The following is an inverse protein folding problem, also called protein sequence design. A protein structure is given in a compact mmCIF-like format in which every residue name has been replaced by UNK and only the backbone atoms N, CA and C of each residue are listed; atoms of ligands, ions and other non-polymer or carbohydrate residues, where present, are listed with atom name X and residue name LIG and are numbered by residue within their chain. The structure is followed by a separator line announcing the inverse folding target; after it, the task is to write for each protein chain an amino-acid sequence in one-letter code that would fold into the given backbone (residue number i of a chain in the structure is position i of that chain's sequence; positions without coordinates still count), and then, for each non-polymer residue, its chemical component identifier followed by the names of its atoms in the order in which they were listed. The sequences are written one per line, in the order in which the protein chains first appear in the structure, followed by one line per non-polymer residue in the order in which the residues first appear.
data_IF_027484007550
#
_entry.id   IF_027484007550
#
_cell.length_a   1.000
_cell.length_b   1.000
_cell.length_c   1.000
_cell.angle_alpha   90.00
_cell.angle_beta   90.00
_cell.angle_gamma   90.00
#
_symmetry.space_group_name_H-M   'P 1'
#
loop_
_entity.id
_entity.type
_entity.pdbx_description
1 polymer ?
#
# COMPACT_ATOMS: atom_id res chain seq x y z
N UNK A 1 12.74 -2.23 -17.93
CA UNK A 1 10.53 -1.80 -18.54
C UNK A 1 10.01 -0.50 -17.72
N UNK A 2 9.11 -0.53 -17.81
CA UNK A 2 7.81 0.80 -17.87
C UNK A 2 7.18 -0.37 -16.88
N UNK A 3 7.18 -0.17 -15.23
CA UNK A 3 6.42 -0.90 -14.64
C UNK A 3 4.92 -1.41 -14.85
N UNK A 4 4.36 -2.20 -15.20
CA UNK A 4 3.07 -2.34 -15.34
C UNK A 4 1.78 -1.90 -14.32
N UNK A 5 2.51 -1.20 -13.33
CA UNK A 5 1.70 -0.30 -12.15
C UNK A 5 1.50 0.82 -13.06
N UNK A 6 1.98 1.18 -14.19
CA UNK A 6 1.92 2.60 -14.57
C UNK A 6 0.60 2.27 -15.13
N UNK A 7 -0.18 1.28 -15.96
CA UNK A 7 -1.57 1.79 -16.29
C UNK A 7 -2.69 1.83 -15.46
N UNK A 8 -2.77 1.58 -14.27
CA UNK A 8 -3.72 1.70 -13.19
C UNK A 8 -3.70 3.91 -13.02
N UNK A 9 -3.01 4.09 -14.10
CA UNK A 9 -2.68 5.93 -13.71
C UNK A 9 -2.80 6.47 -15.10
N UNK A 10 -3.37 5.59 -16.04
CA UNK A 10 -3.80 6.01 -17.53
C UNK A 10 -4.85 5.36 -17.90
N UNK A 11 -5.54 3.99 -17.19
CA UNK A 11 -7.02 3.88 -17.73
C UNK A 11 -8.04 4.58 -16.92
N UNK A 12 -8.26 5.92 -17.85
CA UNK A 12 -9.29 6.76 -17.84
C UNK A 12 -10.77 6.38 -17.03
N UNK A 13 -11.26 4.49 -17.49
CA UNK A 13 -12.28 3.86 -16.73
C UNK A 13 -12.05 3.86 -14.79
N UNK A 14 -10.55 3.61 -15.03
CA UNK A 14 -10.19 3.24 -13.21
C UNK A 14 -10.01 4.09 -12.84
N UNK A 15 -9.23 5.18 -12.51
CA UNK A 15 -9.48 6.77 -12.38
C UNK A 15 -10.54 7.45 -12.15
N UNK A 16 -11.97 7.27 -13.13
CA UNK A 16 -12.95 7.35 -12.78
C UNK A 16 -13.73 6.78 -11.68
N UNK A 17 -13.44 5.35 -11.55
CA UNK A 17 -13.96 4.58 -10.28
C UNK A 17 -12.89 4.84 -8.89
N UNK A 18 -11.95 4.87 -9.46
CA UNK A 18 -11.11 5.35 -8.09
C UNK A 18 -11.40 6.71 -6.95
N UNK A 19 -11.56 7.59 -7.84
CA UNK A 19 -11.97 9.08 -7.80
C UNK A 19 -13.40 8.86 -7.31
N UNK A 20 -14.32 7.94 -7.56
CA UNK A 20 -15.61 7.70 -6.79
C UNK A 20 -15.53 6.67 -5.52
N UNK A 21 -15.14 6.09 -5.65
CA UNK A 21 -15.38 4.87 -4.49
C UNK A 21 -13.92 3.95 -3.87
N UNK A 22 -12.95 4.81 -3.94
CA UNK A 22 -11.89 4.50 -3.12
C UNK A 22 -12.19 4.93 -1.80
N UNK A 23 -12.51 6.92 -2.06
CA UNK A 23 -12.67 7.42 -0.68
C UNK A 23 -13.70 6.55 0.43
N UNK A 24 -14.55 6.05 -0.13
CA UNK A 24 -15.56 5.84 0.59
C UNK A 24 -15.55 3.67 1.26
N UNK A 25 -14.63 3.07 0.40
CA UNK A 25 -14.05 2.39 0.84
C UNK A 25 -12.91 2.46 2.08
N UNK A 26 -12.15 3.40 1.92
CA UNK A 26 -11.40 3.73 3.16
C UNK A 26 -12.07 4.05 3.77
N UNK A 27 -12.94 5.03 3.98
CA UNK A 27 -14.00 4.55 4.90
C UNK A 27 -14.24 3.82 6.19
N UNK A 28 -14.71 2.65 5.38
CA UNK A 28 -15.35 1.21 5.55
C UNK A 28 -14.44 0.81 6.28
N UNK A 29 -12.58 0.56 5.87
CA UNK A 29 -11.79 0.03 6.16
C UNK A 29 -11.34 0.68 7.86
N UNK A 30 -11.65 2.00 7.81
CA UNK A 30 -11.77 3.15 9.26
C UNK A 30 -12.87 2.61 10.16
N UNK A 31 -13.75 2.42 9.99
CA UNK A 31 -14.81 1.96 10.86
C UNK A 31 -14.44 0.84 11.45
N UNK A 32 -14.09 -0.01 10.49
CA UNK A 32 -14.07 -1.71 11.08
C UNK A 32 -12.50 -1.28 11.94
N UNK A 33 -11.79 -0.50 11.98
CA UNK A 33 -10.24 -0.70 12.19
C UNK A 33 -10.46 0.66 13.46
N UNK A 34 -11.56 0.77 14.19
CA UNK A 34 -12.04 1.94 15.14
C UNK A 34 -12.56 1.55 16.18
N UNK A 35 -11.65 1.81 17.66
CA UNK A 35 -12.38 1.98 18.83
C UNK A 35 -12.79 3.12 19.48
N UNK A 36 -13.69 3.27 19.82
CA UNK A 36 -13.98 4.23 20.34
C UNK A 36 -13.70 6.00 19.59
N UNK A 37 -14.05 5.49 18.27
CA UNK A 37 -13.92 7.05 17.38
C UNK A 37 -12.32 6.98 17.07
N UNK A 38 -11.31 6.19 17.49
CA UNK A 38 -9.70 6.19 17.47
C UNK A 38 -9.29 5.05 16.38
N UNK A 39 -9.14 5.89 15.09
CA UNK A 39 -8.45 4.50 14.20
C UNK A 39 -7.21 4.21 14.73
N UNK A 40 -7.14 2.80 14.43
CA UNK A 40 -5.82 2.09 14.75
C UNK A 40 -4.92 1.88 13.63
N UNK A 41 -3.39 1.30 13.81
CA UNK A 41 -2.98 1.62 13.18
C UNK A 41 -2.83 0.50 11.99
N UNK A 42 -3.39 -1.06 12.30
CA UNK A 42 -4.10 -2.01 11.28
C UNK A 42 -4.88 -1.72 10.31
N UNK A 43 -5.30 -0.53 10.24
CA UNK A 43 -6.15 0.27 9.37
C UNK A 43 -5.23 0.37 7.81
N UNK A 44 -4.14 0.31 8.14
CA UNK A 44 -3.00 0.26 6.74
C UNK A 44 -2.88 -0.90 6.28
N UNK A 45 -3.50 -2.18 6.86
CA UNK A 45 -3.56 -3.81 6.38
C UNK A 45 -4.33 -3.81 5.43
N UNK A 46 -5.93 -3.47 6.45
CA UNK A 46 -7.37 -3.30 5.31
C UNK A 46 -7.05 -2.05 4.35
N UNK A 47 -6.44 -1.43 4.10
CA UNK A 47 -6.45 -0.65 2.81
C UNK A 47 -5.68 -0.75 1.88
N UNK A 48 -4.49 -1.74 1.97
CA UNK A 48 -3.52 -2.39 1.50
C UNK A 48 -4.13 -3.37 0.79
N UNK A 49 -5.02 -4.12 1.66
CA UNK A 49 -5.86 -5.40 0.99
C UNK A 49 -7.33 -4.76 -0.41
N UNK A 50 -7.73 -3.46 -0.12
CA UNK A 50 -8.53 -2.90 -1.11
C UNK A 50 -7.81 -2.12 -2.28
N UNK A 51 -6.14 -2.23 -2.13
CA UNK A 51 -5.63 -1.71 -3.26
C UNK A 51 -5.07 -2.78 -3.83
N UNK A 52 -4.76 -3.89 -3.29
CA UNK A 52 -4.54 -5.64 -3.87
C UNK A 52 -6.15 -5.88 -4.43
N UNK A 53 -7.22 -5.28 -4.36
CA UNK A 53 -8.23 -5.98 -4.63
C UNK A 53 -8.36 -5.03 -5.98
N UNK A 54 -7.84 -3.69 -5.87
CA UNK A 54 -8.11 -2.63 -7.09
C UNK A 54 -7.19 -3.57 -8.69
N UNK A 55 -5.67 -4.06 -7.76
CA UNK A 55 -4.98 -4.37 -9.05
C UNK A 55 -5.36 -6.19 -9.75
N UNK A 56 -5.77 -6.96 -8.73
CA UNK A 56 -6.70 -8.25 -8.90
C UNK A 56 -7.63 -7.51 -10.35
N UNK A 57 -8.62 -6.57 -9.98
CA UNK A 57 -9.98 -6.39 -10.84
C UNK A 57 -9.20 -5.72 -12.06
N UNK A 58 -7.92 -5.13 -12.05
CA UNK A 58 -7.75 -4.33 -13.14
C UNK A 58 -6.47 -5.57 -14.27
N UNK A 59 -6.27 -6.44 -13.65
CA UNK A 59 -4.51 -7.13 -14.42
C UNK A 59 -5.34 -9.02 -14.04
N UNK A 60 -6.31 -9.20 -13.49
CA UNK A 60 -6.78 -10.28 -13.44
C UNK A 60 -5.91 -11.19 -11.78
N UNK A 61 -6.08 -12.23 -11.37
CA UNK A 61 -6.03 -12.83 -10.25
C UNK A 61 -4.30 -13.26 -10.65
N UNK A 62 -4.48 -14.13 -11.77
CA UNK A 62 -3.20 -14.91 -12.55
C UNK A 62 -2.04 -14.01 -12.05
N UNK A 63 -2.00 -12.64 -12.41
CA UNK A 63 -1.41 -11.83 -12.63
C UNK A 63 -1.18 -11.12 -11.41
N UNK A 64 -1.51 -11.29 -9.87
CA UNK A 64 -1.26 -10.64 -8.73
C UNK A 64 -0.93 -11.73 -7.99
N UNK A 65 0.33 -11.60 -7.61
CA UNK A 65 0.52 -12.87 -6.41
C UNK A 65 0.39 -11.95 -4.96
N UNK A 66 -0.80 -12.51 -4.08
CA UNK A 66 -1.33 -12.22 -2.84
C UNK A 66 -0.58 -13.46 -1.78
N UNK A 67 -0.07 -14.17 -1.67
CA UNK A 67 0.58 -14.90 -0.75
C UNK A 67 1.74 -14.69 0.02
N UNK A 68 2.11 -13.31 -0.08
CA UNK A 68 3.33 -12.96 0.57
C UNK A 68 3.07 -12.82 1.90
N UNK A 69 3.88 -13.32 2.97
CA UNK A 69 3.92 -13.36 4.31
C UNK A 69 3.54 -11.74 4.63
N UNK A 70 2.97 -11.70 5.71
CA UNK A 70 2.24 -10.27 6.48
C UNK A 70 3.68 -9.18 7.15
N UNK A 71 4.99 -10.84 7.29
CA UNK A 71 6.04 -9.97 8.00
C UNK A 71 7.20 -9.61 6.85
N UNK A 72 6.89 -9.88 5.30
CA UNK A 72 7.50 -9.85 4.04
C UNK A 72 8.18 -8.56 4.53
N UNK A 73 9.28 -8.01 4.60
CA UNK A 73 9.98 -6.79 4.43
C UNK A 73 9.29 -6.22 3.64
N UNK A 74 8.70 -4.93 3.36
CA UNK A 74 8.58 -4.13 2.11
C UNK A 74 7.73 -4.62 1.00
N UNK A 75 7.49 -5.66 0.96
CA UNK A 75 6.80 -6.44 -0.17
C UNK A 75 5.29 -6.82 -0.04
N UNK A 76 4.44 -6.01 -0.23
CA UNK A 76 2.76 -6.82 0.24
C UNK A 76 2.30 -7.52 -1.22
N UNK A 77 2.74 -7.34 -2.24
CA UNK A 77 1.62 -7.77 -2.91
C UNK A 77 2.81 -7.80 -4.30
N UNK A 78 2.97 -9.14 -5.39
CA UNK A 78 3.67 -9.01 -6.75
C UNK A 78 2.52 -8.69 -8.21
N UNK A 79 3.43 -8.17 -8.63
CA UNK A 79 2.20 -7.79 -10.21
C UNK A 79 3.74 -8.22 -11.16
N UNK A 80 2.97 -9.32 -12.02
CA UNK A 80 3.77 -9.94 -12.80
C UNK A 80 4.64 -10.19 -12.43
N UNK A 81 4.61 -10.75 -11.79
CA UNK A 81 6.02 -11.12 -10.55
C UNK A 81 7.24 -9.98 -10.04
N UNK A 82 6.73 -8.65 -10.88
CA UNK A 82 7.76 -7.64 -9.77
C UNK A 82 7.12 -7.28 -8.12
N UNK A 83 7.81 -6.94 -7.21
CA UNK A 83 7.47 -6.50 -5.85
C UNK A 83 6.96 -4.85 -5.99
N UNK A 84 5.74 -4.88 -5.29
CA UNK A 84 5.35 -3.68 -5.08
C UNK A 84 4.99 -3.82 -3.31
N UNK A 85 5.61 -2.76 -3.09
CA UNK A 85 5.00 -1.69 -1.40
C UNK A 85 3.99 -0.79 -1.92
N UNK A 86 2.99 -0.92 -0.88
CA UNK A 86 1.94 -0.26 -0.89
C UNK A 86 2.36 0.35 0.77
N UNK A 87 1.68 1.55 0.67
CA UNK A 87 1.66 2.77 1.91
C UNK A 87 0.54 3.39 1.35
N UNK A 88 0.00 3.39 2.88
CA UNK A 88 -1.24 4.52 3.36
C UNK A 88 -0.72 5.59 4.38
N UNK A 89 -1.03 6.79 4.27
CA UNK A 89 -0.90 7.72 5.01
C UNK A 89 -2.04 8.99 5.17
N UNK A 90 -2.62 9.08 6.28
CA UNK A 90 -3.34 10.04 6.59
C UNK A 90 -2.68 11.47 7.08
N UNK A 91 -2.56 12.62 6.06
CA UNK A 91 -1.81 13.60 6.57
C UNK A 91 -1.92 14.39 4.77
N UNK A 92 -1.62 16.04 5.82
CA UNK A 92 -1.55 17.00 4.69
C UNK A 92 -0.36 17.20 3.80
N UNK A 93 0.95 16.25 4.51
CA UNK A 93 2.21 16.21 3.66
C UNK A 93 2.47 14.84 3.74
N UNK A 94 3.62 14.40 3.40
CA UNK A 94 4.31 12.85 3.29
C UNK A 94 5.35 12.84 3.63
N UNK A 95 5.87 13.29 5.16
CA UNK A 95 6.21 13.36 6.16
C UNK A 95 5.76 11.90 6.93
N UNK A 96 6.55 11.35 7.61
CA UNK A 96 6.32 10.12 8.73
C UNK A 96 6.20 8.56 7.99
N UNK A 97 5.95 8.62 6.55
CA UNK A 97 5.67 7.21 6.14
C UNK A 97 7.24 6.10 6.48
N UNK A 98 6.87 5.41 7.39
CA UNK A 98 7.92 3.92 7.39
C UNK A 98 8.33 3.23 6.77
N UNK A 99 9.60 3.49 6.54
CA UNK A 99 10.53 2.07 5.60
C UNK A 99 10.61 0.87 6.50
N UNK A 100 10.78 1.01 7.07
CA UNK A 100 10.38 -0.46 8.65
C UNK A 100 10.16 0.18 9.75
N UNK A 101 9.22 -0.94 10.79
CA UNK A 101 8.85 -0.65 11.84
C UNK A 101 9.73 -1.24 13.19
N UNK A 102 11.20 -0.53 13.11
CA UNK A 102 12.29 -0.84 13.81
C UNK A 102 11.96 0.13 15.15
N UNK A 103 12.31 0.33 16.12
CA UNK A 103 12.68 1.54 17.43
C UNK A 103 13.82 0.76 17.87
N UNK A 104 14.65 -0.64 17.23
CA UNK A 104 15.92 -0.18 18.03
C UNK A 104 16.95 0.49 17.93
N UNK A 105 17.26 0.76 18.32
CA UNK A 105 18.53 2.21 17.37
C UNK A 105 19.55 1.61 16.65
N UNK A 106 20.01 -0.15 17.12
CA UNK A 106 21.03 -0.04 16.53
C UNK A 106 20.66 -0.64 15.06
N UNK A 107 20.03 -1.74 14.80
CA UNK A 107 18.84 -1.97 14.31
C UNK A 107 18.23 -0.56 13.35
N UNK A 108 17.54 0.61 13.60
CA UNK A 108 17.65 1.34 12.96
C UNK A 108 18.80 1.89 12.08
N UNK A 109 19.80 2.49 12.65
CA UNK A 109 21.53 2.44 12.12
C UNK A 109 21.82 1.52 11.24
N UNK A 110 21.58 -0.11 11.58
CA UNK A 110 21.58 -0.77 10.33
C UNK A 110 21.21 -1.21 9.26
N UNK A 111 20.07 -0.85 9.33
CA UNK A 111 18.98 -0.55 8.31
C UNK A 111 19.24 0.73 7.62
N UNK A 112 19.55 1.83 8.24
CA UNK A 112 19.99 3.06 7.23
C UNK A 112 21.21 3.22 6.58
N UNK A 113 21.75 2.16 6.90
CA UNK A 113 22.91 1.88 6.44
C UNK A 113 23.39 0.91 4.78
N UNK A 114 22.27 -0.42 5.28
CA UNK A 114 22.39 -1.27 4.47
C UNK A 114 21.17 -0.69 2.96
N UNK A 115 19.73 0.28 3.58
CA UNK A 115 18.56 0.11 2.94
C UNK A 115 18.75 0.55 1.19
N UNK A 116 18.28 -0.27 0.57
CA UNK A 116 18.01 0.76 -0.86
C UNK A 116 16.84 0.55 -1.70
N UNK A 117 16.19 1.07 -1.81
CA UNK A 117 14.72 0.66 -2.82
C UNK A 117 14.76 -0.53 -3.66
N UNK A 118 13.73 -1.34 -3.17
CA UNK A 118 13.73 -2.53 -4.18
C UNK A 118 12.69 -3.31 -4.63
N UNK A 119 11.49 -2.20 -4.32
CA UNK A 119 10.33 -2.02 -4.58
C UNK A 119 9.52 -1.07 -5.36
N UNK A 120 8.49 -1.35 -6.59
CA UNK A 120 7.86 0.28 -6.81
C UNK A 120 7.16 0.43 -5.51
N UNK A 121 6.23 1.67 -5.31
CA UNK A 121 5.15 2.13 -4.40
C UNK A 121 4.11 2.42 -4.86
N UNK A 122 3.43 1.81 -4.39
CA UNK A 122 1.90 2.91 -4.49
C UNK A 122 1.65 3.33 -3.15
N UNK A 123 1.79 4.57 -3.09
CA UNK A 123 1.40 5.40 -2.07
C UNK A 123 0.25 6.14 -2.38
N UNK A 124 -0.68 6.14 -1.07
CA UNK A 124 -1.98 7.05 -1.28
C UNK A 124 -1.93 7.65 -0.06
N UNK A 125 -1.66 8.62 -0.45
CA UNK A 125 -2.17 9.93 0.93
C UNK A 125 -4.19 10.76 0.83
N UNK A 126 -4.24 10.37 2.17
CA UNK A 126 -5.49 10.54 2.54
C UNK A 126 -5.62 11.73 3.68
N UNK A 127 -6.30 13.02 2.48
CA UNK A 127 -6.69 14.31 3.40
C UNK A 127 -7.75 14.80 3.09
#
# INVERSE_FOLDING_TARGET
MSSRLIEIFEDEKLIRKIQRRLPFLFQLAELESSRAGKIGMEVGSLREKILIALLIYKFGEENVETDIPITEPEVDVRLFGEPISIKTITSRGFGGVKLIWTVDPQKAKEFREGYRPCCDILLVQIN
#
